data_IF_121677160470
#
_entry.id   IF_121677160470
#
_cell.length_a   1.000
_cell.length_b   1.000
_cell.length_c   1.000
_cell.angle_alpha   90.00
_cell.angle_beta   90.00
_cell.angle_gamma   90.00
#
_symmetry.space_group_name_H-M   'P 1'
#
loop_
_entity.id
_entity.type
_entity.pdbx_description
1 polymer ?
#
# COMPACT_ATOMS: atom_id res chain seq x y z
N UNK A 1 25.85 -25.02 -29.52
CA UNK A 1 24.55 -25.33 -28.54
C UNK A 1 25.21 -25.09 -27.43
N UNK A 2 25.95 -23.75 -27.03
CA UNK A 2 26.71 -23.53 -26.05
C UNK A 2 25.24 -22.43 -25.28
N UNK A 3 24.38 -22.46 -25.38
CA UNK A 3 23.27 -21.19 -25.34
C UNK A 3 23.01 -21.50 -23.78
N UNK A 4 23.33 -22.57 -23.62
CA UNK A 4 22.75 -23.18 -22.14
C UNK A 4 23.29 -22.31 -20.80
N UNK A 5 23.71 -21.57 -21.24
CA UNK A 5 23.97 -20.78 -19.89
C UNK A 5 23.42 -19.63 -19.18
N UNK A 6 22.39 -20.24 -18.92
CA UNK A 6 21.78 -20.25 -17.99
C UNK A 6 21.99 -18.43 -17.32
N UNK A 7 21.16 -17.10 -18.35
CA UNK A 7 21.08 -15.76 -18.71
C UNK A 7 20.29 -15.26 -17.70
N UNK A 8 19.22 -15.82 -16.86
CA UNK A 8 18.23 -15.18 -16.28
C UNK A 8 17.55 -15.87 -15.21
N UNK A 9 18.91 -16.11 -14.22
CA UNK A 9 18.46 -16.33 -12.83
C UNK A 9 19.01 -14.78 -12.07
N UNK A 10 17.79 -14.10 -11.91
CA UNK A 10 18.64 -12.55 -11.49
C UNK A 10 17.68 -11.54 -12.00
N UNK A 11 15.98 -11.77 -11.72
CA UNK A 11 14.80 -10.88 -11.88
C UNK A 11 14.88 -10.36 -10.47
N UNK A 12 15.79 -9.77 -9.92
CA UNK A 12 15.17 -8.81 -8.68
C UNK A 12 14.05 -8.35 -8.60
N UNK A 13 13.65 -9.16 -7.27
CA UNK A 13 12.10 -8.18 -6.83
C UNK A 13 12.53 -7.17 -6.78
N UNK A 14 12.29 -5.99 -7.46
CA UNK A 14 11.97 -4.88 -7.26
C UNK A 14 10.85 -4.37 -6.35
N UNK A 15 10.76 -4.89 -4.91
CA UNK A 15 10.10 -4.43 -4.37
C UNK A 15 9.58 -2.70 -4.27
N UNK A 16 8.69 -2.13 -4.93
CA UNK A 16 8.00 -0.76 -5.31
C UNK A 16 7.23 -0.71 -4.01
N UNK A 17 7.53 -1.07 -2.46
CA UNK A 17 7.07 -0.63 -1.27
C UNK A 17 7.34 1.00 -1.37
N UNK A 18 5.91 1.61 -0.69
CA UNK A 18 6.11 2.83 -0.28
C UNK A 18 6.99 3.22 0.48
N UNK A 19 7.88 4.45 -0.47
CA UNK A 19 9.00 5.14 0.20
C UNK A 19 8.68 5.97 1.69
N UNK A 20 9.40 5.29 3.05
CA UNK A 20 9.30 5.86 4.24
C UNK A 20 8.55 7.08 4.60
N UNK A 21 8.65 8.02 3.57
CA UNK A 21 8.46 8.94 4.04
C UNK A 21 6.61 9.57 3.67
N UNK A 22 5.45 8.37 3.42
CA UNK A 22 4.55 8.55 3.12
C UNK A 22 4.08 8.23 4.47
N UNK A 23 3.14 9.08 5.16
CA UNK A 23 2.50 8.45 6.51
C UNK A 23 1.11 7.37 6.05
N UNK A 24 0.93 7.92 4.75
CA UNK A 24 -0.15 7.10 4.16
C UNK A 24 -0.14 6.29 3.27
N UNK A 25 -0.06 5.15 2.97
CA UNK A 25 -0.57 4.07 1.53
C UNK A 25 -1.40 4.46 1.09
N UNK A 26 -1.67 5.15 -0.06
CA UNK A 26 -3.21 5.14 -0.82
C UNK A 26 -3.52 3.92 -1.41
N UNK A 27 -2.77 3.36 -1.54
CA UNK A 27 -3.43 1.69 -1.95
C UNK A 27 -4.36 0.97 -1.10
N UNK A 28 -4.45 1.61 0.33
CA UNK A 28 -5.16 0.77 1.39
C UNK A 28 -6.22 2.34 1.87
N UNK A 29 -7.51 1.58 2.04
CA UNK A 29 -8.58 2.34 2.37
C UNK A 29 -8.42 2.35 3.94
N UNK A 30 -7.72 1.95 4.89
CA UNK A 30 -7.66 1.69 6.14
C UNK A 30 -6.57 1.96 6.98
N UNK A 31 -6.08 3.05 7.79
CA UNK A 31 -4.81 2.59 8.18
C UNK A 31 -5.00 2.25 10.08
N UNK A 32 -3.95 1.96 10.57
CA UNK A 32 -4.24 1.63 12.38
C UNK A 32 -3.04 3.18 12.59
N UNK A 33 -3.60 3.50 13.52
CA UNK A 33 -2.76 4.62 14.13
C UNK A 33 -2.27 4.10 15.50
N UNK A 34 -1.20 4.38 15.02
CA UNK A 34 -0.48 3.87 16.72
C UNK A 34 -0.66 5.06 17.76
N UNK A 35 -0.35 4.67 18.84
CA UNK A 35 -0.17 5.63 19.91
C UNK A 35 0.95 4.92 21.05
N UNK A 36 2.14 5.37 20.45
CA UNK A 36 3.17 5.05 21.07
C UNK A 36 4.25 6.47 21.52
N UNK A 37 5.33 6.37 21.61
CA UNK A 37 6.05 8.17 22.25
C UNK A 37 6.10 8.56 20.84
N UNK A 38 5.61 8.42 19.30
CA UNK A 38 5.49 9.01 18.40
C UNK A 38 3.91 8.46 17.79
N UNK A 39 3.37 9.11 16.91
CA UNK A 39 2.61 8.65 16.89
C UNK A 39 2.75 8.15 15.22
N UNK A 40 2.30 6.89 14.86
CA UNK A 40 2.83 7.03 13.25
C UNK A 40 1.37 5.89 12.56
N UNK A 41 1.52 5.61 11.51
CA UNK A 41 0.06 5.14 10.99
C UNK A 41 0.51 3.79 10.06
N UNK A 42 0.11 3.02 10.25
CA UNK A 42 0.36 1.58 9.31
C UNK A 42 -0.98 1.37 8.55
N UNK A 43 -1.00 1.05 7.22
CA UNK A 43 -2.07 1.76 6.14
C UNK A 43 -1.47 0.16 5.31
N UNK A 44 -2.28 -0.54 5.86
CA UNK A 44 -2.02 -1.84 5.12
C UNK A 44 -3.23 -2.76 5.09
N UNK A 45 -4.28 -2.27 5.29
CA UNK A 45 -5.73 -3.18 6.02
C UNK A 45 -6.77 -2.57 4.92
N UNK A 46 -7.39 -3.54 4.03
CA UNK A 46 -8.67 -2.90 3.27
C UNK A 46 -9.72 -2.87 4.12
N UNK A 47 -10.34 -3.45 5.36
CA UNK A 47 -11.32 -3.05 6.15
C UNK A 47 -11.25 -2.64 7.61
N UNK A 48 -12.44 -1.91 8.15
CA UNK A 48 -12.22 -1.77 9.13
C UNK A 48 -11.95 -3.10 10.38
N UNK A 49 -13.07 -3.65 10.26
CA UNK A 49 -13.14 -4.98 11.17
C UNK A 49 -11.56 -5.64 10.50
N UNK A 50 -10.48 -6.10 9.89
CA UNK A 50 -9.73 -6.48 9.73
C UNK A 50 -8.58 -5.63 10.45
N UNK A 51 -8.52 -4.47 10.45
CA UNK A 51 -7.75 -3.16 11.35
C UNK A 51 -8.00 -3.82 12.87
N UNK A 52 -9.63 -3.07 13.27
CA UNK A 52 -9.94 -3.64 14.44
C UNK A 52 -8.81 -5.29 15.24
N UNK A 53 -9.48 -6.21 14.23
CA UNK A 53 -8.93 -7.35 14.97
C UNK A 53 -7.16 -7.21 15.07
N UNK A 54 -6.59 -6.36 14.05
CA UNK A 54 -4.85 -6.22 14.57
C UNK A 54 -4.85 -5.25 15.65
N UNK A 55 -5.60 -4.10 16.33
CA UNK A 55 -5.77 -2.97 17.08
C UNK A 55 -5.99 -3.84 18.50
N UNK A 56 -6.66 -4.78 18.71
CA UNK A 56 -6.79 -5.36 19.77
C UNK A 56 -5.52 -5.99 20.43
N UNK A 57 -5.74 -5.12 21.84
CA UNK A 57 -4.53 -5.32 22.73
C UNK A 57 -3.12 -4.56 22.93
N UNK A 58 -3.40 -3.15 21.65
CA UNK A 58 -2.60 -2.11 21.39
C UNK A 58 -3.26 -0.87 21.70
N UNK A 59 -2.05 0.07 22.00
CA UNK A 59 -2.64 1.76 22.31
C UNK A 59 -2.81 1.52 20.66
N UNK A 60 -3.75 1.42 19.55
CA UNK A 60 -3.99 1.49 18.45
C UNK A 60 -5.45 1.79 18.31
N UNK A 61 -5.43 2.94 17.16
CA UNK A 61 -6.99 3.12 16.55
C UNK A 61 -6.82 2.80 15.12
N UNK A 62 -7.73 2.85 14.41
CA UNK A 62 -8.53 2.44 13.07
C UNK A 62 -9.17 3.76 12.60
N UNK A 63 -8.42 4.22 11.70
CA UNK A 63 -8.71 5.05 10.71
C UNK A 63 -9.16 5.30 9.14
N UNK A 64 -10.05 5.73 8.35
CA UNK A 64 -10.17 5.60 6.94
C UNK A 64 -8.83 6.63 6.14
N UNK A 65 -8.27 6.13 5.80
CA UNK A 65 -7.70 6.85 4.83
C UNK A 65 -7.83 7.75 3.98
N UNK A 66 -7.71 9.16 3.90
CA UNK A 66 -8.39 10.37 3.32
C UNK A 66 -7.77 9.81 1.65
N UNK A 67 -6.61 9.60 1.73
CA UNK A 67 -5.15 9.36 0.15
C UNK A 67 -6.03 8.35 -0.77
N UNK A 68 -6.82 7.64 -0.43
CA UNK A 68 -7.43 6.49 -0.81
C UNK A 68 -8.36 6.35 -1.96
N UNK A 69 -9.28 7.23 -2.39
CA UNK A 69 -10.30 7.87 -2.99
C UNK A 69 -9.48 8.89 -4.20
N UNK A 70 -8.54 9.76 -3.48
CA UNK A 70 -7.59 10.51 -4.40
C UNK A 70 -6.85 10.07 -5.55
N UNK A 71 -5.96 8.52 -5.01
CA UNK A 71 -5.24 7.64 -5.78
C UNK A 71 -6.01 6.82 -6.69
N UNK A 72 -7.36 6.31 -6.56
CA UNK A 72 -8.26 5.59 -7.11
C UNK A 72 -8.41 6.67 -8.57
N UNK A 73 -8.89 8.32 -8.19
CA UNK A 73 -9.44 8.80 -9.17
C UNK A 73 -7.68 8.91 -10.16
N UNK A 74 -6.69 9.50 -9.60
CA UNK A 74 -5.35 9.70 -10.16
C UNK A 74 -5.21 7.94 -10.87
N UNK A 75 -5.64 7.01 -10.34
CA UNK A 75 -5.00 5.95 -10.87
C UNK A 75 -6.37 5.18 -12.31
N UNK A 76 -7.22 5.75 -12.28
CA UNK A 76 -8.66 5.63 -13.13
C UNK A 76 -7.76 6.76 -13.99
N UNK A 77 -7.82 8.22 -14.26
CA UNK A 77 -7.21 9.14 -14.83
C UNK A 77 -6.01 8.83 -15.46
N UNK A 78 -5.07 7.89 -14.74
CA UNK A 78 -3.31 7.85 -15.62
C UNK A 78 -4.30 6.36 -16.36
N UNK A 79 -5.38 5.34 -15.89
CA UNK A 79 -5.17 4.77 -16.97
C UNK A 79 -6.18 4.22 -18.01
N UNK A 80 -6.56 6.03 -18.09
CA UNK A 80 -7.38 6.32 -19.28
C UNK A 80 -6.33 7.19 -20.38
N UNK A 81 -6.06 6.67 -21.54
CA UNK A 81 -5.46 7.04 -22.33
C UNK A 81 -6.75 6.62 -23.82
N UNK A 82 -7.37 5.66 -23.52
CA UNK A 82 -7.83 4.47 -24.82
C UNK A 82 -8.88 3.77 -24.55
N UNK A 83 -10.10 4.25 -23.55
CA UNK A 83 -11.29 3.57 -24.11
C UNK A 83 -12.28 4.80 -24.89
N UNK A 84 -11.88 5.33 -26.05
CA UNK A 84 -12.17 6.02 -26.71
C UNK A 84 -11.60 5.61 -28.12
N UNK A 85 -11.28 4.39 -28.55
CA UNK A 85 -11.61 3.59 -29.69
C UNK A 85 -12.01 2.01 -29.75
#
# INVERSE_FOLDING_TARGET
MRILTLAILAIGMVSIGPAASQTYDPAFPVCLRLYDRTIYYECSYTSLPQCNASASGRSAQCVINPYFASAQERGLSAASPRLLR
#
